data_IF_377890067818
#
_entry.id   IF_377890067818
#
_cell.length_a   1.000
_cell.length_b   1.000
_cell.length_c   1.000
_cell.angle_alpha   90.00
_cell.angle_beta   90.00
_cell.angle_gamma   90.00
#
_symmetry.space_group_name_H-M   'P 1'
#
loop_
_entity.id
_entity.type
_entity.pdbx_description
1 polymer ?
#
# COMPACT_ATOMS: atom_id res chain seq x y z
N UNK A 1 13.92 -5.98 3.00
CA UNK A 1 12.39 -5.80 3.47
C UNK A 1 11.47 -6.94 3.73
N UNK A 2 10.48 -7.55 5.26
CA UNK A 2 9.73 -8.27 4.45
C UNK A 2 8.41 -7.65 4.87
N UNK A 3 7.44 -8.36 4.53
CA UNK A 3 5.69 -8.05 5.04
C UNK A 3 4.87 -9.20 5.05
N UNK A 4 4.29 -9.40 5.75
CA UNK A 4 3.43 -10.49 6.12
C UNK A 4 2.12 -10.38 6.12
N UNK A 5 1.08 -10.40 5.28
CA UNK A 5 0.05 -10.10 5.33
C UNK A 5 -1.06 -11.36 5.58
N UNK A 6 -1.92 -10.75 6.64
CA UNK A 6 -2.81 -11.94 7.07
C UNK A 6 -4.16 -11.58 7.25
N UNK A 7 -4.58 -12.73 6.54
CA UNK A 7 -5.82 -12.50 5.56
C UNK A 7 -6.89 -13.77 5.97
N UNK A 8 -8.46 -13.60 5.82
CA UNK A 8 -9.26 -14.46 5.80
C UNK A 8 -9.61 -15.19 4.50
N UNK A 9 -8.75 -14.62 2.90
CA UNK A 9 -8.83 -14.68 2.08
C UNK A 9 -7.59 -14.61 1.05
N UNK A 10 -6.93 -15.46 1.34
CA UNK A 10 -5.47 -15.47 0.50
C UNK A 10 -5.66 -15.42 -0.60
N UNK A 11 -6.34 -15.86 -1.74
CA UNK A 11 -6.59 -15.72 -2.98
C UNK A 11 -6.75 -14.72 -3.75
N UNK A 12 -7.42 -13.73 -3.19
CA UNK A 12 -7.63 -12.55 -3.28
C UNK A 12 -6.23 -11.24 -3.86
N UNK A 13 -5.07 -11.85 -2.54
CA UNK A 13 -3.87 -11.49 -3.07
C UNK A 13 -3.66 -11.92 -4.18
N UNK A 14 -3.48 -13.28 -4.58
CA UNK A 14 -2.54 -14.08 -5.48
C UNK A 14 -1.83 -13.40 -6.53
N UNK A 15 -2.73 -12.68 -7.63
CA UNK A 15 -2.22 -11.43 -8.53
C UNK A 15 -1.99 -10.87 -8.23
N UNK A 16 -2.28 -9.77 -7.36
CA UNK A 16 -1.55 -8.05 -7.39
C UNK A 16 0.01 -8.95 -6.62
N UNK A 17 0.21 -9.60 -6.23
CA UNK A 17 1.00 -9.77 -5.44
C UNK A 17 2.58 -10.43 -5.83
N UNK A 18 2.31 -11.49 -7.04
CA UNK A 18 3.00 -12.19 -7.77
C UNK A 18 3.23 -11.68 -9.64
N UNK A 19 2.62 -10.20 -9.85
CA UNK A 19 2.82 -9.96 -11.14
C UNK A 19 3.63 -8.80 -10.96
N UNK A 20 3.75 -7.79 -12.11
CA UNK A 20 5.08 -6.82 -12.47
C UNK A 20 6.26 -6.37 -11.84
N UNK A 21 6.22 -5.32 -11.14
CA UNK A 21 7.47 -4.68 -10.20
C UNK A 21 7.38 -5.94 -9.09
N UNK A 22 5.92 -6.48 -8.45
CA UNK A 22 5.96 -6.89 -6.85
C UNK A 22 6.82 -8.50 -7.24
N UNK A 23 6.15 -8.93 -8.23
CA UNK A 23 7.04 -10.63 -8.87
C UNK A 23 8.56 -10.27 -8.99
N UNK A 24 8.83 -8.79 -9.69
CA UNK A 24 10.67 -8.87 -10.30
C UNK A 24 10.84 -8.31 -8.86
N UNK A 25 10.67 -7.60 -8.00
CA UNK A 25 11.53 -6.98 -6.54
C UNK A 25 11.63 -8.64 -5.42
N UNK A 26 10.52 -9.52 -5.41
CA UNK A 26 10.50 -10.65 -4.79
C UNK A 26 11.75 -11.38 -5.30
N UNK A 27 11.74 -11.45 -6.58
CA UNK A 27 12.86 -12.61 -7.54
C UNK A 27 14.32 -11.87 -7.54
N UNK A 28 14.15 -10.73 -7.08
CA UNK A 28 15.80 -10.17 -6.63
C UNK A 28 16.24 -9.67 -5.30
N UNK A 29 15.16 -10.79 -4.40
CA UNK A 29 15.77 -10.53 -2.87
C UNK A 29 14.94 -9.20 -1.77
N UNK A 30 14.67 -8.38 -2.89
CA UNK A 30 14.61 -6.73 -2.09
C UNK A 30 13.32 -6.64 -1.34
N UNK A 31 12.36 -7.92 -1.76
CA UNK A 31 11.49 -7.80 -0.52
C UNK A 31 10.87 -9.55 -0.42
N UNK A 32 10.66 -10.17 0.54
CA UNK A 32 9.67 -10.79 0.88
C UNK A 32 8.09 -10.46 0.96
N UNK A 33 7.15 -11.26 0.36
CA UNK A 33 5.70 -10.99 0.47
C UNK A 33 5.70 -12.33 1.00
N UNK A 34 4.66 -12.99 2.54
CA UNK A 34 4.40 -13.66 2.50
C UNK A 34 2.55 -13.72 2.97
N UNK A 35 1.71 -14.68 2.87
CA UNK A 35 0.32 -13.67 2.83
C UNK A 35 0.03 -15.48 3.64
N UNK A 36 -0.56 -15.05 4.91
CA UNK A 36 -1.34 -16.10 5.67
C UNK A 36 -2.56 -16.31 6.24
N UNK A 37 -3.07 -17.47 5.87
CA UNK A 37 -4.40 -17.79 5.71
C UNK A 37 -4.70 -17.77 8.02
N UNK A 38 -5.48 -17.10 8.55
CA UNK A 38 -6.22 -16.94 9.50
C UNK A 38 -6.59 -18.28 10.02
N UNK A 39 -7.23 -19.10 8.89
CA UNK A 39 -7.95 -20.18 9.05
C UNK A 39 -7.28 -21.27 9.92
N UNK A 40 -5.99 -21.38 9.58
CA UNK A 40 -5.04 -22.27 9.41
C UNK A 40 -4.88 -22.05 11.20
N UNK A 41 -4.87 -20.94 11.81
CA UNK A 41 -4.87 -20.72 13.53
C UNK A 41 -5.75 -21.08 14.14
N UNK A 42 -7.58 -20.95 13.38
CA UNK A 42 -8.75 -21.99 14.02
C UNK A 42 -8.88 -23.23 13.89
N UNK A 43 -8.67 -23.53 15.66
CA UNK A 43 -8.86 -25.56 15.40
C UNK A 43 -9.72 -25.90 15.79
N UNK A 44 -11.03 -25.43 15.75
CA UNK A 44 -12.25 -25.63 15.81
C UNK A 44 -12.50 -26.89 14.47
N UNK A 45 -13.63 -27.55 14.36
CA UNK A 45 -13.70 -28.71 13.40
C UNK A 45 -13.73 -27.84 11.38
N UNK A 46 -14.66 -26.58 12.14
CA UNK A 46 -14.62 -25.95 10.70
C UNK A 46 -13.70 -24.45 10.58
N UNK A 47 -12.66 -24.57 11.36
CA UNK A 47 -11.85 -23.84 10.84
C UNK A 47 -12.45 -21.54 11.09
N UNK A 48 -13.37 -21.60 12.18
CA UNK A 48 -14.07 -20.67 12.18
C UNK A 48 -13.09 -19.51 12.30
N UNK A 49 -13.40 -18.29 12.04
CA UNK A 49 -12.13 -16.63 12.32
C UNK A 49 -13.18 -15.75 12.88
N UNK A 50 -14.49 -16.10 12.70
CA UNK A 50 -15.70 -15.21 12.61
C UNK A 50 -16.14 -15.51 14.03
N UNK A 51 -17.43 -14.25 14.59
CA UNK A 51 -18.68 -15.08 15.65
C UNK A 51 -19.06 -13.72 15.68
N UNK A 52 -20.29 -13.83 15.66
CA UNK A 52 -21.09 -12.92 16.30
C UNK A 52 -21.00 -11.78 17.69
N UNK A 53 -21.08 -10.29 16.99
CA UNK A 53 -20.72 -9.46 17.86
C UNK A 53 -21.43 -9.41 19.45
N UNK A 54 -20.95 -9.49 20.70
CA UNK A 54 -21.60 -9.23 21.44
C UNK A 54 -22.25 -7.80 21.70
N UNK A 55 -23.60 -7.97 22.59
CA UNK A 55 -24.58 -6.90 21.96
C UNK A 55 -25.75 -6.91 21.17
N UNK A 56 -25.41 -8.32 20.48
CA UNK A 56 -27.02 -8.19 19.13
C UNK A 56 -27.13 -7.58 17.87
N UNK A 57 -26.01 -6.86 17.49
CA UNK A 57 -25.67 -6.56 15.80
C UNK A 57 -25.80 -7.65 15.18
N UNK A 58 -26.19 -7.04 13.88
CA UNK A 58 -26.12 -8.03 13.14
C UNK A 58 -24.94 -7.67 12.22
N UNK A 59 -24.40 -9.50 11.83
CA UNK A 59 -23.32 -9.26 11.41
C UNK A 59 -21.87 -9.94 12.44
N UNK A 60 -21.39 -10.55 11.50
CA UNK A 60 -19.94 -11.14 12.16
C UNK A 60 -18.87 -10.35 12.53
N UNK A 61 -18.17 -10.67 13.62
CA UNK A 61 -16.43 -9.78 13.48
C UNK A 61 -15.59 -11.31 13.67
N UNK A 62 -14.26 -10.78 13.26
CA UNK A 62 -13.43 -11.58 13.34
C UNK A 62 -12.77 -11.70 14.56
N UNK A 63 -12.44 -12.94 14.90
CA UNK A 63 -12.39 -13.34 16.11
C UNK A 63 -10.73 -13.26 16.71
N UNK A 64 -10.69 -12.98 17.88
CA UNK A 64 -9.36 -12.36 18.25
C UNK A 64 -8.39 -13.90 18.21
N UNK A 65 -8.76 -14.90 18.84
CA UNK A 65 -7.88 -15.86 19.21
C UNK A 65 -6.94 -16.50 17.71
N UNK A 66 -7.67 -16.91 16.72
CA UNK A 66 -6.96 -16.91 15.53
C UNK A 66 -5.72 -15.87 15.54
N UNK A 67 -6.36 -14.66 15.28
CA UNK A 67 -5.25 -13.43 14.85
C UNK A 67 -3.92 -13.35 16.08
N UNK A 68 -4.06 -13.51 17.41
CA UNK A 68 -3.66 -12.64 18.16
C UNK A 68 -2.18 -15.06 18.01
N UNK A 69 -2.60 -15.81 17.87
CA UNK A 69 -1.91 -17.00 17.79
C UNK A 69 -0.82 -16.29 15.86
N UNK A 70 -1.30 -16.34 15.35
CA UNK A 70 -0.64 -15.93 13.97
C UNK A 70 0.64 -14.93 14.29
N UNK A 71 0.25 -13.75 14.94
CA UNK A 71 0.99 -12.57 15.23
C UNK A 71 2.01 -13.20 16.26
N UNK A 72 1.79 -14.27 17.26
CA UNK A 72 2.70 -14.21 18.30
C UNK A 72 3.39 -15.18 17.55
N UNK A 73 3.22 -16.29 16.61
CA UNK A 73 4.06 -17.27 15.91
C UNK A 73 4.90 -16.42 15.40
N UNK A 74 4.71 -15.78 14.48
CA UNK A 74 5.57 -14.54 13.65
C UNK A 74 6.48 -13.70 14.54
N UNK A 75 6.00 -13.28 15.65
CA UNK A 75 7.07 -12.49 16.37
C UNK A 75 8.04 -13.30 17.27
N UNK A 76 7.58 -14.83 17.47
CA UNK A 76 9.06 -15.80 17.83
C UNK A 76 9.68 -15.74 16.77
N UNK A 77 9.39 -16.14 15.36
CA UNK A 77 10.38 -15.55 14.48
C UNK A 77 11.33 -14.72 14.16
N UNK A 78 10.82 -13.34 14.31
CA UNK A 78 11.58 -12.20 13.79
C UNK A 78 10.57 -11.09 15.14
N UNK A 79 11.25 -10.23 14.84
CA UNK A 79 10.49 -8.35 15.31
C UNK A 79 10.74 -7.92 14.67
N UNK A 80 9.44 -7.47 14.73
CA UNK A 80 8.17 -6.65 13.47
C UNK A 80 8.44 -5.45 14.11
N UNK A 81 8.55 -4.12 12.88
CA UNK A 81 8.81 -2.75 13.49
C UNK A 81 7.26 -2.07 13.51
N UNK A 82 6.53 -2.77 12.69
CA UNK A 82 4.94 -2.49 13.05
C UNK A 82 3.57 -3.16 12.41
N UNK A 83 3.12 -2.99 13.38
CA UNK A 83 1.78 -4.16 13.11
C UNK A 83 0.46 -3.36 12.52
N UNK A 84 -0.07 -3.57 11.20
CA UNK A 84 -0.83 -2.47 10.49
C UNK A 84 -2.16 -3.33 10.61
N UNK A 85 -3.27 -2.36 11.16
CA UNK A 85 -4.59 -2.84 10.52
C UNK A 85 -5.44 -2.14 9.34
N UNK A 86 -5.53 -2.36 8.29
CA UNK A 86 -6.36 -1.99 7.27
C UNK A 86 -7.78 -1.78 7.99
N UNK A 87 -8.02 -0.69 7.81
CA UNK A 87 -9.57 -0.43 8.47
C UNK A 87 -9.93 0.90 8.13
N UNK A 88 -11.19 1.08 7.50
CA UNK A 88 -11.73 2.42 7.09
C UNK A 88 -11.43 3.61 7.98
N UNK A 89 -11.65 3.36 8.98
CA UNK A 89 -11.69 4.65 10.63
C UNK A 89 -9.63 4.94 10.66
N UNK A 90 -9.34 3.88 10.33
CA UNK A 90 -7.56 4.29 10.20
C UNK A 90 -7.33 5.85 9.82
N UNK A 91 -6.48 5.93 9.99
CA UNK A 91 -5.47 7.15 9.58
C UNK A 91 -5.30 7.18 8.07
N UNK A 92 -5.85 8.47 7.05
CA UNK A 92 -5.73 8.05 6.08
C UNK A 92 -3.92 7.48 5.10
N UNK A 93 -3.81 6.63 4.80
CA UNK A 93 -2.75 6.38 4.00
C UNK A 93 -2.28 7.47 2.70
N UNK A 94 -1.18 8.03 2.35
CA UNK A 94 -0.48 8.49 1.53
C UNK A 94 0.94 8.10 1.08
N UNK A 95 1.22 9.00 0.19
CA UNK A 95 3.03 9.20 -0.20
C UNK A 95 3.39 9.07 1.16
N UNK A 96 3.86 9.94 1.69
CA UNK A 96 4.36 10.02 2.91
C UNK A 96 4.41 9.02 4.01
N UNK A 97 3.68 8.30 3.61
CA UNK A 97 3.48 7.05 4.81
C UNK A 97 3.91 5.64 4.02
N UNK A 98 3.99 5.97 2.86
CA UNK A 98 4.61 4.82 1.68
C UNK A 98 6.13 4.95 2.12
N UNK A 99 6.26 5.90 1.73
CA UNK A 99 7.61 6.42 1.82
C UNK A 99 8.60 5.74 3.68
N UNK A 100 7.76 6.35 4.76
CA UNK A 100 7.97 5.80 5.95
C UNK A 100 8.39 4.56 6.05
N UNK A 101 6.71 3.69 5.71
CA UNK A 101 7.03 2.27 5.73
C UNK A 101 8.23 1.59 4.95
N UNK A 102 8.58 2.02 4.05
CA UNK A 102 9.96 2.04 3.03
C UNK A 102 11.05 1.74 3.93
N UNK A 103 11.54 2.34 4.91
CA UNK A 103 12.22 2.16 5.37
C UNK A 103 12.43 0.94 7.02
N UNK A 104 11.24 0.52 7.19
CA UNK A 104 10.94 -0.71 7.78
C UNK A 104 11.76 -2.01 7.06
N UNK A 105 12.12 -3.09 8.07
CA UNK A 105 12.53 -3.99 8.07
C UNK A 105 11.85 -4.74 7.67
N UNK A 106 10.78 -5.01 8.65
CA UNK A 106 9.34 -6.37 8.76
C UNK A 106 8.12 -5.27 9.44
N UNK A 107 7.14 -6.02 8.51
CA UNK A 107 5.94 -5.33 8.72
C UNK A 107 4.69 -6.85 9.01
N UNK A 108 3.67 -6.40 9.59
CA UNK A 108 2.49 -7.41 9.52
C UNK A 108 1.42 -6.50 8.94
N UNK A 109 0.73 -7.04 8.37
CA UNK A 109 -0.99 -6.10 7.55
C UNK A 109 -1.93 -7.50 7.96
N UNK A 110 -2.67 -6.55 8.72
CA UNK A 110 -3.91 -7.47 9.42
C UNK A 110 -4.89 -6.96 8.73
N UNK A 111 -5.40 -7.81 7.38
CA UNK A 111 -6.66 -7.19 6.75
C UNK A 111 -8.08 -7.38 7.50
N UNK A 112 -8.61 -6.12 7.62
CA UNK A 112 -9.95 -6.43 8.43
C UNK A 112 -10.96 -7.34 7.16
N UNK A 113 -12.02 -8.26 7.75
CA UNK A 113 -13.09 -8.58 6.91
C UNK A 113 -14.81 -8.47 7.86
N UNK A 114 -15.61 -8.86 7.22
CA UNK A 114 -17.10 -8.82 8.21
C UNK A 114 -17.04 -7.27 8.23
N UNK A 115 -17.61 -7.00 9.99
CA UNK A 115 -17.71 -5.83 10.59
C UNK A 115 -16.14 -5.68 11.10
N UNK A 116 -15.47 -6.28 10.85
CA UNK A 116 -14.20 -5.85 11.77
C UNK A 116 -13.14 -6.93 12.31
N UNK A 117 -12.65 -6.57 12.92
CA UNK A 117 -11.83 -7.52 14.26
C UNK A 117 -12.31 -7.00 15.33
N UNK A 118 -12.24 -8.27 16.29
CA UNK A 118 -12.60 -7.75 17.82
C UNK A 118 -11.58 -7.12 18.36
N UNK A 119 -12.13 -5.65 19.18
CA UNK A 119 -11.55 -5.16 19.98
C UNK A 119 -10.11 -5.04 20.30
N UNK A 120 -9.91 -6.33 20.62
CA UNK A 120 -8.85 -6.80 21.32
C UNK A 120 -7.16 -6.98 20.74
N UNK A 121 -7.95 -7.84 19.56
CA UNK A 121 -6.98 -7.03 18.64
C UNK A 121 -5.86 -5.88 18.56
N UNK A 122 -7.02 -4.83 18.36
CA UNK A 122 -6.58 -3.70 18.05
C UNK A 122 -6.36 -2.79 19.26
N UNK A 123 -6.46 -3.11 20.33
CA UNK A 123 -5.80 -2.27 21.67
C UNK A 123 -4.47 -3.13 21.83
N UNK A 124 -4.06 -4.50 21.83
CA UNK A 124 -3.02 -5.16 22.03
C UNK A 124 -2.05 -5.68 21.38
N UNK A 125 -2.20 -5.45 20.19
CA UNK A 125 -1.54 -6.17 18.94
C UNK A 125 -1.13 -5.03 17.73
N UNK A 126 -1.86 -4.04 17.95
CA UNK A 126 -1.79 -3.57 16.49
C UNK A 126 -1.33 -2.03 16.95
N UNK A 127 -0.40 -1.73 16.24
CA UNK A 127 0.55 -0.22 16.18
C UNK A 127 -0.07 0.60 15.61
N UNK A 128 -0.61 0.50 14.53
CA UNK A 128 -1.20 1.62 13.33
C UNK A 128 -2.22 1.16 12.67
N UNK A 129 -3.34 2.00 11.98
CA UNK A 129 -4.38 1.75 11.42
C UNK A 129 -4.24 2.63 10.56
N UNK A 130 -5.00 1.87 9.32
CA UNK A 130 -4.75 2.82 8.07
C UNK A 130 -5.40 2.14 6.83
N UNK A 131 -6.13 3.85 6.28
CA UNK A 131 -7.30 3.73 5.37
C UNK A 131 -6.79 4.12 3.85
N UNK A 132 -7.33 3.58 3.15
CA UNK A 132 -6.76 4.08 2.19
C UNK A 132 -8.01 5.01 1.50
N UNK A 133 -8.77 5.25 1.79
CA UNK A 133 -9.66 6.25 1.37
C UNK A 133 -11.04 6.42 2.47
N UNK A 134 -12.00 7.34 2.19
CA UNK A 134 -13.05 7.40 2.81
C UNK A 134 -14.79 6.61 2.55
N UNK A 135 -14.19 4.92 2.19
CA UNK A 135 -14.94 4.39 1.68
C UNK A 135 -15.13 3.02 2.20
N UNK A 136 -16.05 2.15 2.12
CA UNK A 136 -15.92 0.71 3.06
C UNK A 136 -15.96 -0.38 1.74
N UNK A 137 -14.65 -1.22 1.80
CA UNK A 137 -14.30 -2.10 0.54
C UNK A 137 -14.90 -3.47 1.66
N UNK A 138 -15.19 -4.40 1.00
CA UNK A 138 -15.78 -6.23 1.95
C UNK A 138 -14.84 -6.76 2.11
N UNK A 139 -13.07 -6.12 2.17
CA UNK A 139 -12.38 -6.50 3.30
C UNK A 139 -10.88 -5.82 2.92
N UNK A 140 -10.05 -6.12 3.78
CA UNK A 140 -8.74 -5.16 3.96
C UNK A 140 -7.90 -5.36 3.20
N UNK A 141 -7.84 -6.59 2.10
CA UNK A 141 -7.20 -7.46 1.00
C UNK A 141 -6.33 -6.32 -0.02
N UNK A 142 -7.42 -5.59 -0.36
CA UNK A 142 -6.74 -4.39 -1.55
C UNK A 142 -5.98 -3.30 -1.23
N UNK A 143 -6.57 -3.13 0.34
CA UNK A 143 -5.81 -2.07 1.24
C UNK A 143 -4.46 -2.60 1.07
N UNK A 144 -4.75 -3.88 1.48
CA UNK A 144 -3.06 -4.60 2.20
C UNK A 144 -2.28 -4.13 0.76
N UNK A 145 -2.75 -5.19 -0.48
CA UNK A 145 -2.02 -4.93 -1.93
C UNK A 145 -1.64 -3.48 -2.12
N UNK A 146 -2.32 -2.73 -2.00
CA UNK A 146 -2.25 -0.90 -2.00
C UNK A 146 -0.93 -0.82 -1.73
N UNK A 147 -0.65 -1.03 -0.22
CA UNK A 147 0.21 -0.64 0.63
C UNK A 147 1.53 -1.38 -0.10
N UNK A 148 1.35 -2.63 0.14
CA UNK A 148 2.00 -3.17 -0.14
C UNK A 148 3.06 -2.70 -1.67
N UNK A 149 2.11 -2.54 -2.52
CA UNK A 149 2.53 -2.22 -3.97
C UNK A 149 3.60 -0.72 -3.94
N UNK A 150 2.60 0.23 -3.02
CA UNK A 150 3.64 1.89 -2.81
C UNK A 150 4.70 1.55 -1.93
N UNK A 151 4.85 0.47 -1.17
CA UNK A 151 5.94 0.37 -0.55
C UNK A 151 7.27 -0.05 -1.35
N UNK A 152 6.74 -1.58 -2.10
CA UNK A 152 7.60 -1.93 -2.51
C UNK A 152 8.30 -1.02 -3.64
N UNK A 153 7.73 -0.32 -4.30
CA UNK A 153 7.91 0.23 -5.54
C UNK A 153 8.96 1.41 -5.44
N UNK A 154 9.44 1.73 -4.10
CA UNK A 154 10.40 2.57 -3.25
C UNK A 154 11.37 2.08 -2.94
N UNK A 155 11.45 0.75 -2.89
CA UNK A 155 12.91 0.03 -2.65
C UNK A 155 13.57 0.09 -3.62
N UNK A 156 15.08 0.54 -3.07
CA UNK A 156 16.30 0.65 -3.87
C UNK A 156 16.14 -0.66 -4.71
N UNK A 157 16.44 -0.19 -6.21
CA UNK A 157 16.71 -1.50 -7.39
C UNK A 157 15.31 -2.06 -7.50
N UNK A 158 13.89 -1.93 -7.33
CA UNK A 158 12.61 -2.48 -7.01
C UNK A 158 12.23 -2.04 -8.23
N UNK A 159 12.35 -0.50 -8.83
CA UNK A 159 12.10 -0.12 -10.36
C UNK A 159 13.53 0.28 -10.76
N UNK A 160 13.76 -0.06 -12.44
CA UNK A 160 14.83 -0.14 -13.32
C UNK A 160 15.61 1.41 -13.33
N UNK A 161 14.67 2.46 -13.31
CA UNK A 161 15.16 3.36 -13.17
C UNK A 161 15.49 4.52 -11.86
N UNK A 162 15.82 4.24 -10.28
CA UNK A 162 16.14 5.07 -9.54
C UNK A 162 15.78 6.15 -9.27
N UNK A 163 16.06 7.27 -10.18
CA UNK A 163 15.54 8.47 -10.26
C UNK A 163 13.82 8.81 -10.81
N UNK A 164 13.76 7.50 -11.20
CA UNK A 164 11.80 7.58 -11.67
C UNK A 164 11.02 7.65 -10.48
N UNK A 165 11.21 7.21 -9.37
CA UNK A 165 10.69 7.47 -7.89
C UNK A 165 10.48 8.55 -7.42
N UNK A 166 11.51 9.52 -7.77
CA UNK A 166 11.67 10.34 -7.03
C UNK A 166 11.27 11.50 -8.32
N UNK A 167 10.61 11.48 -9.00
CA UNK A 167 10.01 12.33 -9.96
C UNK A 167 8.50 12.03 -10.07
N UNK A 168 7.96 11.02 -8.76
CA UNK A 168 6.59 10.85 -9.26
C UNK A 168 5.60 11.65 -8.57
N UNK A 169 4.42 11.73 -8.57
CA UNK A 169 3.06 12.15 -7.52
C UNK A 169 3.65 12.67 -6.68
N UNK A 170 3.56 13.54 -5.40
CA UNK A 170 3.11 13.70 -4.14
C UNK A 170 4.81 13.10 -3.39
N UNK A 171 6.45 13.05 -4.01
CA UNK A 171 7.33 13.34 -3.08
C UNK A 171 7.56 14.50 -2.80
N UNK A 172 7.33 15.89 -3.54
CA UNK A 172 7.33 17.19 -3.15
C UNK A 172 5.85 17.87 -2.97
N UNK A 173 5.09 16.80 -2.61
CA UNK A 173 3.88 17.87 -2.37
C UNK A 173 3.67 18.40 -3.98
N UNK A 174 3.85 17.84 -4.54
CA UNK A 174 3.30 18.06 -6.24
C UNK A 174 2.99 17.24 -7.02
N UNK A 175 2.02 17.50 -7.73
CA UNK A 175 2.00 16.34 -9.07
C UNK A 175 2.94 16.21 -10.16
N UNK A 176 3.12 15.38 -11.08
CA UNK A 176 4.33 15.01 -11.86
C UNK A 176 3.73 16.30 -12.85
N UNK A 177 4.53 16.88 -13.86
CA UNK A 177 4.69 17.67 -15.28
C UNK A 177 4.00 16.46 -15.97
N UNK A 178 3.07 17.04 -17.24
CA UNK A 178 2.99 16.29 -18.60
C UNK A 178 3.44 15.86 -18.67
N UNK A 179 3.87 14.36 -19.60
CA UNK A 179 4.73 13.64 -20.09
C UNK A 179 4.21 12.94 -21.57
N UNK A 180 4.89 13.03 -22.62
CA UNK A 180 4.80 13.14 -23.98
C UNK A 180 5.42 11.99 -24.60
N UNK A 181 4.81 10.82 -25.27
CA UNK A 181 5.93 10.11 -26.33
C UNK A 181 5.60 10.78 -27.62
N UNK A 182 6.46 9.30 -28.62
CA UNK A 182 6.31 9.53 -29.93
C UNK A 182 4.91 9.15 -30.25
N UNK A 183 4.56 9.51 -31.51
CA UNK A 183 5.52 10.87 -32.29
C UNK A 183 4.76 12.05 -31.75
N UNK A 184 5.88 12.72 -32.29
CA UNK A 184 5.89 14.17 -31.75
C UNK A 184 4.92 15.21 -32.28
N UNK A 185 4.63 14.40 -33.34
CA UNK A 185 2.74 15.47 -33.63
C UNK A 185 2.06 14.19 -33.34
N UNK A 186 1.02 14.34 -32.97
CA UNK A 186 -0.13 12.58 -33.18
C UNK A 186 -1.67 13.81 -33.48
N UNK A 187 -2.31 13.93 -34.28
CA UNK A 187 -3.43 14.64 -35.52
C UNK A 187 -3.76 16.39 -34.96
N UNK A 188 -2.33 16.93 -35.00
CA UNK A 188 -2.06 18.07 -34.73
C UNK A 188 -1.76 18.57 -33.38
N UNK A 189 -1.71 18.00 -32.52
CA UNK A 189 -1.49 18.11 -31.09
C UNK A 189 0.07 17.83 -31.00
N UNK A 190 0.85 18.77 -30.66
CA UNK A 190 2.14 18.60 -30.96
C UNK A 190 2.90 18.50 -29.40
N UNK A 191 4.51 17.85 -29.33
CA UNK A 191 4.79 17.65 -28.01
C UNK A 191 5.51 19.60 -27.96
N UNK A 192 5.39 20.17 -27.23
CA UNK A 192 5.79 21.43 -26.53
C UNK A 192 7.59 21.17 -26.99
N UNK A 193 8.14 22.43 -27.58
CA UNK A 193 9.15 22.39 -28.15
C UNK A 193 10.39 22.31 -27.62
N UNK A 194 9.83 22.61 -25.80
CA UNK A 194 11.14 22.82 -25.50
C UNK A 194 11.55 21.55 -24.54
N UNK A 195 11.04 20.49 -24.83
CA UNK A 195 11.36 19.19 -24.64
C UNK A 195 11.58 18.20 -25.93
N UNK A 196 11.96 18.78 -26.75
CA UNK A 196 12.32 18.32 -28.25
C UNK A 196 13.99 19.22 -28.47
N UNK A 197 13.97 19.98 -27.70
CA UNK A 197 15.45 20.90 -27.54
C UNK A 197 16.52 20.24 -27.33
N UNK A 198 16.78 19.68 -26.83
CA UNK A 198 17.85 18.65 -25.92
C UNK A 198 18.59 19.54 -24.78
N UNK A 199 17.89 20.85 -24.35
CA UNK A 199 18.50 22.01 -23.45
C UNK A 199 17.94 21.00 -22.00
N UNK A 200 18.82 20.34 -21.39
CA UNK A 200 18.18 19.75 -19.81
C UNK A 200 17.72 20.67 -19.11
N UNK A 201 18.56 21.76 -18.64
CA UNK A 201 18.00 22.91 -17.92
C UNK A 201 16.82 23.67 -18.10
N UNK A 202 16.51 23.76 -19.53
CA UNK A 202 15.04 24.47 -20.12
C UNK A 202 14.05 23.61 -19.51
N UNK A 203 14.28 22.09 -20.28
CA UNK A 203 13.55 21.48 -19.96
C UNK A 203 13.13 20.63 -18.32
N UNK A 204 13.77 20.85 -17.29
CA UNK A 204 13.62 20.81 -15.68
C UNK A 204 13.12 22.51 -15.43
N UNK A 205 13.28 23.11 -15.53
CA UNK A 205 12.33 24.34 -15.60
C UNK A 205 10.91 24.39 -15.95
N UNK A 206 10.64 23.90 -17.17
CA UNK A 206 9.49 23.32 -17.71
C UNK A 206 8.56 23.03 -17.10
N UNK A 207 9.25 21.88 -16.68
CA UNK A 207 8.80 20.39 -15.88
C UNK A 207 8.04 21.10 -14.52
N UNK A 208 8.96 21.74 -13.28
CA UNK A 208 8.81 22.40 -12.42
C UNK A 208 7.73 23.18 -12.48
N UNK A 209 7.82 23.90 -13.53
CA UNK A 209 6.73 25.49 -13.66
C UNK A 209 5.16 24.58 -13.78
N UNK A 210 5.09 23.67 -14.46
CA UNK A 210 4.06 22.42 -15.29
C UNK A 210 3.60 21.83 -14.39
N UNK A 211 4.21 21.09 -13.21
CA UNK A 211 4.12 20.30 -11.55
C UNK A 211 3.25 21.12 -10.95
N UNK A 212 3.91 22.70 -10.61
CA UNK A 212 3.10 23.91 -9.96
C UNK A 212 1.97 24.34 -10.57
N UNK A 213 1.97 24.49 -11.49
CA UNK A 213 0.71 25.36 -12.30
C UNK A 213 -0.32 24.04 -12.52
N UNK A 214 -0.40 22.56 -12.67
CA UNK A 214 -0.85 21.32 -12.43
C UNK A 214 -1.24 20.96 -10.89
N UNK A 215 -0.78 21.50 -10.06
CA UNK A 215 -0.93 20.79 -8.62
C UNK A 215 -1.93 22.13 -8.36
N UNK A 216 -1.31 23.87 -8.02
CA UNK A 216 -2.75 24.57 -8.26
C UNK A 216 -3.79 24.34 -8.55
N UNK A 217 -4.05 24.10 -9.65
CA UNK A 217 -5.43 23.75 -10.67
C UNK A 217 -6.16 22.64 -10.10
N UNK A 218 -5.43 21.49 -9.92
CA UNK A 218 -5.78 20.40 -9.57
C UNK A 218 -5.69 19.93 -8.16
N UNK A 219 -4.96 20.00 -6.52
CA UNK A 219 -4.73 20.15 -5.89
C UNK A 219 -4.52 20.66 -5.29
N UNK A 220 -4.68 21.96 -5.42
CA UNK A 220 -4.10 23.24 -4.06
C UNK A 220 -4.37 22.92 -3.14
N UNK A 221 -5.02 21.63 -2.05
CA UNK A 221 -4.62 21.39 -0.71
C UNK A 221 -3.23 20.47 -0.36
N UNK A 222 -1.95 20.31 -1.61
CA UNK A 222 -0.89 19.99 -1.74
C UNK A 222 -0.22 21.26 -1.48
N UNK A 223 -0.47 22.53 -1.27
CA UNK A 223 0.13 23.74 -1.39
C UNK A 223 0.11 23.81 -0.41
N UNK A 224 -0.48 23.56 0.67
CA UNK A 224 -1.03 24.24 2.13
C UNK A 224 0.31 24.14 2.88
#
# INVERSE_FOLDING_TARGET
MRIDILTVVPELLQSPLNESILKRAQQKGLVEICVHNLRDYAFDKHRQVDDYPFGGEAGMVMKAEPIFLCIEELQRQRSYDEIIYTSPDGRRYDQHEANRLSTLGNIIILCGHYKGVDYRVREHLITSELSIGDYVLTGGELAAAIIADSVVRILPGAIGDGSSALTDCFQDNLLAPPVYTRPADFRGWKVPDVLLSGNFAEIEKWQEQQAFERTERLRPDLLR
#
